data_IF_391041172202
#
_entry.id   IF_391041172202
#
_cell.length_a   1.000
_cell.length_b   1.000
_cell.length_c   1.000
_cell.angle_alpha   90.00
_cell.angle_beta   90.00
_cell.angle_gamma   90.00
#
_symmetry.space_group_name_H-M   'P 1'
#
loop_
_entity.id
_entity.type
_entity.pdbx_description
1 polymer ?
#
# COMPACT_ATOMS: atom_id res chain seq x y z
N UNK A 1 -1.14 1.12 23.42
CA UNK A 1 -2.48 1.83 23.45
C UNK A 1 -3.99 1.10 22.96
N UNK A 2 -4.79 1.29 23.88
CA UNK A 2 -5.96 0.39 23.15
C UNK A 2 -7.29 1.40 22.21
N UNK A 3 -7.88 1.22 21.45
CA UNK A 3 -8.99 1.43 20.92
C UNK A 3 -9.30 1.96 19.68
N UNK A 4 -9.92 2.42 18.91
CA UNK A 4 -10.25 2.74 17.33
C UNK A 4 -9.46 4.01 17.10
N UNK A 5 -8.87 4.13 16.22
CA UNK A 5 -8.04 5.51 15.40
C UNK A 5 -8.91 5.77 14.58
N UNK A 6 -8.93 7.00 14.13
CA UNK A 6 -9.65 7.82 13.09
C UNK A 6 -9.59 7.15 11.80
N UNK A 7 -10.44 7.03 11.12
CA UNK A 7 -9.92 6.49 10.03
C UNK A 7 -8.75 7.33 9.32
N UNK A 8 -8.00 6.34 8.58
CA UNK A 8 -6.96 6.89 7.73
C UNK A 8 -6.69 6.46 6.30
N UNK A 9 -6.22 7.02 5.12
CA UNK A 9 -6.36 7.24 3.42
C UNK A 9 -5.19 5.78 3.86
N UNK A 10 -5.42 4.17 3.46
CA UNK A 10 -4.29 3.46 3.44
C UNK A 10 -3.58 4.19 2.30
N UNK A 11 -1.72 4.52 2.96
CA UNK A 11 -0.90 4.69 1.74
C UNK A 11 -0.85 3.70 0.57
N UNK A 12 0.01 3.72 -0.56
CA UNK A 12 0.30 3.07 -1.44
C UNK A 12 1.54 1.84 -1.00
N UNK A 13 2.12 1.57 -0.15
CA UNK A 13 2.52 1.01 -0.03
C UNK A 13 2.08 0.05 1.53
N UNK A 14 0.61 0.14 1.52
CA UNK A 14 -0.33 -0.94 1.81
C UNK A 14 0.35 -1.25 3.82
N UNK A 15 0.57 -0.25 4.22
CA UNK A 15 0.98 -0.25 5.68
C UNK A 15 0.29 0.48 6.56
N UNK A 16 -0.52 0.22 7.66
CA UNK A 16 -0.55 1.22 9.07
C UNK A 16 0.60 0.70 10.14
N UNK A 17 0.86 1.88 10.61
CA UNK A 17 1.68 2.21 11.98
C UNK A 17 1.22 2.21 13.38
N UNK A 18 0.96 1.38 14.25
CA UNK A 18 0.69 0.84 15.29
C UNK A 18 1.84 0.95 16.47
N UNK A 19 1.85 1.64 17.51
CA UNK A 19 2.68 1.43 18.91
C UNK A 19 4.05 1.38 18.13
N UNK A 20 4.52 2.17 16.99
CA UNK A 20 5.90 2.45 16.16
C UNK A 20 6.07 1.13 15.61
N UNK A 21 5.11 -0.08 15.34
CA UNK A 21 5.28 -1.01 14.30
C UNK A 21 4.49 -1.17 13.50
N UNK A 22 4.82 -1.28 11.91
CA UNK A 22 3.91 -1.42 10.72
C UNK A 22 3.36 -2.84 10.87
N UNK A 23 1.95 -2.98 10.15
CA UNK A 23 1.42 -3.79 9.74
C UNK A 23 0.70 -3.58 8.37
N UNK A 24 1.03 -4.45 7.69
CA UNK A 24 0.35 -4.85 6.00
C UNK A 24 -0.75 -4.61 5.87
N UNK A 25 -1.97 -4.29 5.38
CA UNK A 25 -3.04 -4.36 4.93
C UNK A 25 -3.45 -4.61 3.77
N UNK A 26 -4.83 -5.29 3.59
CA UNK A 26 -4.99 -5.56 1.88
C UNK A 26 -4.48 -4.60 1.26
N UNK A 27 -3.77 -4.83 -0.25
CA UNK A 27 -3.48 -3.47 -0.53
C UNK A 27 -4.45 -3.13 -1.81
N UNK A 28 -5.70 -4.14 -2.00
CA UNK A 28 -7.09 -3.45 -2.68
C UNK A 28 -8.36 -2.37 -2.01
N UNK A 29 -6.95 -2.43 -0.73
CA UNK A 29 -7.40 -0.50 0.22
C UNK A 29 -7.24 0.68 -0.38
N UNK A 30 -5.71 0.10 -0.97
CA UNK A 30 -4.96 1.46 -1.34
C UNK A 30 -5.81 2.71 -1.69
N UNK A 31 -5.89 3.81 -1.38
CA UNK A 31 -6.45 4.92 -1.42
C UNK A 31 -7.47 4.70 -0.74
N UNK A 32 -8.09 3.93 -0.54
CA UNK A 32 -9.84 4.15 0.30
C UNK A 32 -8.90 4.58 1.95
N UNK A 33 -10.32 4.55 2.37
CA UNK A 33 -10.34 4.96 4.15
C UNK A 33 -10.44 3.68 4.97
N UNK A 34 -9.47 3.72 6.21
CA UNK A 34 -9.30 2.16 6.97
C UNK A 34 -9.63 2.71 7.95
N UNK A 35 -10.11 1.81 9.26
CA UNK A 35 -10.22 2.21 10.56
C UNK A 35 -9.23 1.13 11.03
N UNK A 36 -8.55 1.52 12.02
CA UNK A 36 -8.21 0.60 13.19
C UNK A 36 -8.33 0.31 13.96
N UNK A 37 -8.47 -1.34 14.81
CA UNK A 37 -8.85 -1.04 16.17
C UNK A 37 -7.68 -2.20 16.74
N UNK A 38 -6.66 -1.25 17.68
CA UNK A 38 -6.31 -2.15 18.59
C UNK A 38 -7.04 -2.66 20.14
N UNK A 39 -6.44 -3.82 19.72
CA UNK A 39 -6.58 -4.69 21.39
C UNK A 39 -5.51 -5.37 22.53
N UNK A 40 -5.39 -6.20 23.62
CA UNK A 40 -4.20 -6.72 23.74
C UNK A 40 -3.93 -7.40 22.93
N UNK A 41 -4.22 -8.28 21.90
CA UNK A 41 -3.79 -9.47 21.60
C UNK A 41 -3.70 -9.33 19.81
N UNK A 42 -4.58 -8.48 19.42
CA UNK A 42 -4.73 -7.76 17.96
C UNK A 42 -4.62 -6.59 17.44
N UNK A 43 -4.12 -6.70 15.82
CA UNK A 43 -4.83 -5.18 15.21
C UNK A 43 -5.67 -5.37 14.28
N UNK A 44 -6.91 -5.45 14.55
CA UNK A 44 -7.77 -5.42 13.38
C UNK A 44 -7.62 -4.02 12.45
N UNK A 45 -8.07 -3.91 11.17
CA UNK A 45 -8.17 -2.95 10.33
C UNK A 45 -9.41 -3.72 9.48
N UNK A 46 -10.19 -1.96 8.82
CA UNK A 46 -11.69 -2.17 8.37
C UNK A 46 -11.36 -1.57 7.39
N UNK A 47 -12.77 -1.63 6.70
CA UNK A 47 -12.45 -0.85 5.16
C UNK A 47 -13.75 0.00 5.58
N UNK A 48 -14.27 0.87 4.35
CA UNK A 48 -14.96 2.53 5.01
C UNK A 48 -16.20 1.61 5.28
N UNK A 49 -16.75 0.35 4.72
CA UNK A 49 -18.32 -0.21 4.86
C UNK A 49 -18.54 -1.33 6.12
N UNK A 50 -17.12 -1.45 7.11
CA UNK A 50 -16.39 -2.46 7.93
C UNK A 50 -16.11 -3.94 7.32
N UNK A 51 -15.36 -3.78 6.02
CA UNK A 51 -15.25 -5.14 5.43
C UNK A 51 -13.70 -5.27 5.97
N UNK A 52 -13.32 -6.65 6.65
CA UNK A 52 -12.13 -6.90 7.03
C UNK A 52 -11.02 -6.83 6.06
N UNK A 53 -10.10 -5.78 6.13
CA UNK A 53 -8.61 -5.67 5.39
C UNK A 53 -7.49 -6.04 6.15
N UNK A 54 -7.62 -6.25 7.33
CA UNK A 54 -6.20 -6.71 7.98
C UNK A 54 -6.99 -7.52 9.06
N UNK A 55 -6.20 -9.04 9.99
CA UNK A 55 -5.86 -8.89 11.11
C UNK A 55 -5.09 -9.22 11.44
N UNK A 56 -4.08 -8.79 12.37
CA UNK A 56 -2.74 -9.41 12.73
C UNK A 56 -2.63 -9.48 14.54
N UNK A 57 -1.87 -10.53 14.91
CA UNK A 57 -1.44 -10.51 16.18
C UNK A 57 -0.81 -9.16 16.46
N UNK A 58 -1.03 -8.79 18.10
CA UNK A 58 -0.27 -7.44 18.17
C UNK A 58 1.22 -7.79 18.93
N UNK A 59 2.05 -7.19 18.09
CA UNK A 59 3.39 -7.32 18.42
C UNK A 59 4.08 -6.24 19.63
N UNK A 60 4.53 -6.49 20.60
CA UNK A 60 4.90 -5.52 21.63
C UNK A 60 5.82 -4.99 21.66
N UNK A 61 7.03 -5.93 20.91
CA UNK A 61 8.32 -4.66 20.37
C UNK A 61 7.62 -3.44 19.66
N UNK A 62 8.68 -3.22 19.21
CA UNK A 62 8.65 -1.45 18.44
C UNK A 62 9.70 -1.60 16.82
N UNK A 63 9.71 -1.01 16.32
CA UNK A 63 9.81 -0.78 15.30
C UNK A 63 10.29 -2.13 13.87
N UNK A 64 9.01 -3.08 14.42
CA UNK A 64 8.61 -4.13 13.25
C UNK A 64 7.98 -3.30 12.26
N UNK A 65 8.44 -4.50 11.20
CA UNK A 65 7.24 -4.98 9.88
C UNK A 65 6.92 -6.02 9.83
N UNK A 66 5.37 -5.99 10.01
CA UNK A 66 4.81 -7.39 9.85
C UNK A 66 4.22 -7.71 9.14
N UNK A 67 4.59 -8.32 8.22
CA UNK A 67 3.48 -8.68 6.29
C UNK A 67 2.87 -10.25 6.65
N UNK A 68 1.69 -9.69 6.28
CA UNK A 68 0.86 -11.14 5.45
C UNK A 68 1.43 -11.45 4.23
N UNK A 69 1.61 -12.90 3.94
CA UNK A 69 2.18 -13.05 2.66
C UNK A 69 0.77 -13.15 1.32
N UNK A 70 -0.37 -13.26 2.19
CA UNK A 70 -1.52 -12.92 0.84
C UNK A 70 -1.45 -11.72 0.65
N UNK A 71 -0.86 -10.47 1.61
CA UNK A 71 -1.31 -9.37 1.19
C UNK A 71 0.36 -8.99 0.34
N UNK A 72 1.68 -9.30 0.37
CA UNK A 72 2.60 -9.53 -0.37
C UNK A 72 2.05 -10.20 -2.63
N UNK A 73 1.29 -11.18 -1.76
CA UNK A 73 0.53 -11.75 -3.13
C UNK A 73 -0.59 -10.96 -3.70
N UNK A 74 -1.39 -10.87 -2.98
CA UNK A 74 -2.17 -9.21 -4.09
C UNK A 74 -1.63 -8.02 -4.25
N UNK A 75 -0.67 -7.96 -3.74
CA UNK A 75 0.26 -6.46 -4.21
C UNK A 75 1.23 -6.85 -5.29
N UNK A 76 1.47 -8.28 -5.31
CA UNK A 76 2.22 -8.62 -7.02
C UNK A 76 1.71 -8.48 -7.76
N UNK A 77 -0.14 -9.24 -7.64
CA UNK A 77 -0.76 -9.58 -8.64
C UNK A 77 -0.95 -7.96 -9.42
N UNK A 78 -1.78 -7.21 -8.34
CA UNK A 78 -2.04 -5.68 -8.87
C UNK A 78 -0.85 -5.04 -9.71
N UNK A 79 0.26 -4.78 -9.26
CA UNK A 79 1.24 -4.47 -10.02
C UNK A 79 1.17 -5.25 -11.56
N UNK A 80 1.02 -6.54 -11.18
CA UNK A 80 1.43 -6.95 -12.83
C UNK A 80 -0.03 -6.63 -13.60
N UNK A 81 -0.96 -6.32 -13.06
CA UNK A 81 -2.14 -5.88 -13.78
C UNK A 81 -1.94 -4.93 -14.30
N UNK A 82 -1.27 -3.69 -13.10
CA UNK A 82 -1.33 -1.85 -14.22
C UNK A 82 0.06 -2.38 -14.77
N UNK A 83 1.29 -3.28 -14.93
CA UNK A 83 1.98 -3.25 -16.00
C UNK A 83 1.49 -3.47 -17.16
N UNK A 84 0.78 -4.98 -17.16
CA UNK A 84 -0.05 -4.96 -18.88
C UNK A 84 -1.03 -4.27 -19.37
N UNK A 85 -1.79 -3.69 -18.09
CA UNK A 85 -2.82 -2.28 -18.74
C UNK A 85 -1.83 -1.13 -19.11
N UNK A 86 -0.69 -0.93 -18.70
CA UNK A 86 0.35 -0.37 -19.49
C UNK A 86 0.79 -0.21 -20.50
N UNK A 87 1.19 -1.35 -20.79
CA UNK A 87 1.66 -2.41 -22.35
C UNK A 87 0.00 -1.56 -23.34
N UNK A 88 -1.27 -1.95 -22.84
CA UNK A 88 -2.36 -2.21 -23.50
C UNK A 88 -2.44 -0.36 -24.28
N UNK A 89 -2.07 0.68 -23.25
CA UNK A 89 -2.26 1.98 -23.35
C UNK A 89 -0.69 2.40 -23.93
N UNK A 90 -0.56 1.67 -24.89
CA UNK A 90 0.41 2.40 -26.22
C UNK A 90 -0.09 4.09 -26.55
N UNK A 91 -0.04 4.93 -26.25
CA UNK A 91 -0.58 6.34 -26.48
C UNK A 91 -0.50 6.41 -28.34
N UNK A 92 -1.69 6.26 -29.33
CA UNK A 92 -1.01 6.43 -30.49
C UNK A 92 -0.28 8.16 -30.82
N UNK A 93 -0.14 8.78 -29.66
CA UNK A 93 1.01 9.76 -30.03
C UNK A 93 1.88 9.35 -30.12
N UNK A 94 2.74 9.64 -31.36
CA UNK A 94 4.02 9.55 -31.45
C UNK A 94 4.58 10.97 -30.62
N UNK A 95 5.13 10.60 -29.83
CA UNK A 95 6.10 11.49 -28.68
C UNK A 95 7.33 11.18 -29.29
N UNK A 96 7.46 12.63 -29.75
CA UNK A 96 9.06 12.86 -30.10
C UNK A 96 9.74 12.71 -28.62
N UNK A 97 10.38 11.84 -29.00
CA UNK A 97 11.87 11.45 -28.18
C UNK A 97 12.86 12.53 -28.36
N UNK A 98 12.87 13.60 -27.42
CA UNK A 98 13.83 14.65 -27.57
C UNK A 98 15.34 13.96 -27.50
N UNK A 99 15.69 13.91 -28.27
CA UNK A 99 17.52 13.64 -28.23
C UNK A 99 18.27 14.06 -27.54
N UNK A 100 18.62 13.38 -26.08
CA UNK A 100 19.47 13.57 -25.26
C UNK A 100 21.15 13.82 -25.54
N UNK A 101 21.67 13.92 -26.67
CA UNK A 101 23.10 14.43 -27.00
C UNK A 101 22.82 16.11 -27.02
N UNK A 102 21.77 16.36 -27.06
CA UNK A 102 21.69 17.75 -26.90
C UNK A 102 22.34 18.30 -25.61
N UNK A 103 22.17 17.41 -24.69
CA UNK A 103 23.02 18.04 -23.12
C UNK A 103 24.48 17.81 -22.89
N UNK A 104 24.71 17.22 -24.14
CA UNK A 104 26.53 16.95 -24.24
C UNK A 104 27.26 17.76 -24.14
N UNK A 105 26.62 18.75 -25.25
CA UNK A 105 27.57 20.24 -25.90
C UNK A 105 27.27 21.50 -25.33
N UNK A 106 26.84 21.65 -24.05
CA UNK A 106 26.78 22.65 -23.17
C UNK A 106 27.56 22.37 -22.16
N UNK A 107 28.98 22.45 -22.92
CA UNK A 107 30.38 22.82 -21.79
C UNK A 107 31.20 23.88 -22.19
#
# INVERSE_FOLDING_TARGET
MFGVRPAVRLPRNYYVTVDTNQYSVDPTFIDRLVTVRSTLDEIAVTGPHGEPAAVHPRHWGQHKVITDPAHTQTARAMRRDLATASERFQPDTAVDIADLSIYDHIA
#
